data_IF_036046066982
#
_entry.id   IF_036046066982
#
_cell.length_a   1.000
_cell.length_b   1.000
_cell.length_c   1.000
_cell.angle_alpha   90.00
_cell.angle_beta   90.00
_cell.angle_gamma   90.00
#
_symmetry.space_group_name_H-M   'P 1'
#
loop_
_entity.id
_entity.type
_entity.pdbx_description
1 polymer ?
#
# COMPACT_ATOMS: atom_id res chain seq x y z
N UNK A 1 -7.42 64.72 -12.99
CA UNK A 1 -6.12 64.21 -13.00
C UNK A 1 -5.50 63.42 -12.25
N UNK A 2 -5.79 62.46 -10.99
CA UNK A 2 -4.79 61.62 -10.62
C UNK A 2 -5.51 60.38 -11.05
N UNK A 3 -6.20 59.82 -11.79
CA UNK A 3 -6.87 58.65 -11.74
C UNK A 3 -5.94 58.12 -13.23
N UNK A 4 -6.01 59.26 -14.31
CA UNK A 4 -5.10 59.40 -15.43
C UNK A 4 -3.98 58.47 -15.05
N UNK A 5 -2.63 59.14 -14.39
CA UNK A 5 -1.57 59.13 -14.06
C UNK A 5 -1.55 57.56 -12.95
N UNK A 6 -2.77 57.17 -12.47
CA UNK A 6 -2.48 55.67 -11.54
C UNK A 6 -2.60 54.94 -12.63
N UNK A 7 -3.69 54.96 -13.70
CA UNK A 7 -3.41 54.52 -15.04
C UNK A 7 -2.19 53.80 -15.74
N UNK A 8 -1.79 55.34 -16.29
CA UNK A 8 -0.59 54.86 -16.62
C UNK A 8 0.92 54.43 -15.90
N UNK A 9 0.46 54.43 -14.30
CA UNK A 9 1.98 53.75 -13.83
C UNK A 9 1.08 52.20 -13.64
N UNK A 10 0.19 51.64 -13.73
CA UNK A 10 -0.33 50.28 -13.97
C UNK A 10 -0.14 49.30 -15.68
N UNK A 11 -0.14 50.38 -16.11
CA UNK A 11 0.12 49.15 -17.61
C UNK A 11 1.53 49.67 -18.09
N UNK A 12 2.40 50.51 -17.10
CA UNK A 12 3.86 50.61 -17.06
C UNK A 12 4.53 49.39 -15.93
N UNK A 13 3.94 48.90 -14.95
CA UNK A 13 3.82 47.58 -14.43
C UNK A 13 3.24 46.58 -14.99
N UNK A 14 2.46 46.29 -15.54
CA UNK A 14 2.29 45.29 -16.04
C UNK A 14 3.37 45.08 -17.54
N UNK A 15 3.73 46.22 -18.03
CA UNK A 15 4.74 45.95 -19.47
C UNK A 15 5.82 45.52 -18.63
N UNK A 16 6.52 46.21 -17.39
CA UNK A 16 7.42 45.30 -16.53
C UNK A 16 6.80 43.87 -16.57
N UNK A 17 6.19 43.64 -15.61
CA UNK A 17 6.12 42.14 -15.55
C UNK A 17 6.02 41.02 -16.81
N UNK A 18 5.44 41.36 -17.83
CA UNK A 18 5.56 40.93 -19.34
C UNK A 18 6.97 40.81 -19.84
N UNK A 19 6.94 41.86 -19.55
CA UNK A 19 8.73 41.87 -19.72
C UNK A 19 9.76 40.83 -19.48
N UNK A 20 9.39 40.60 -17.73
CA UNK A 20 9.97 39.48 -16.92
C UNK A 20 9.56 38.12 -17.63
N UNK A 21 8.47 37.85 -17.95
CA UNK A 21 7.89 36.65 -18.00
C UNK A 21 8.53 36.19 -19.09
N UNK A 22 8.87 37.07 -20.10
CA UNK A 22 9.68 36.60 -21.48
C UNK A 22 11.09 36.79 -21.09
N UNK A 23 11.55 36.86 -20.22
CA UNK A 23 13.13 36.71 -20.21
C UNK A 23 12.94 35.50 -19.58
N UNK A 24 12.03 35.03 -18.49
CA UNK A 24 11.87 34.15 -17.96
C UNK A 24 11.53 32.82 -18.75
N UNK A 25 10.93 32.79 -19.71
CA UNK A 25 10.34 32.04 -20.79
C UNK A 25 11.37 31.23 -21.71
N UNK A 26 12.47 32.60 -22.18
CA UNK A 26 13.59 32.36 -22.92
C UNK A 26 14.68 31.51 -21.96
N UNK A 27 14.63 32.22 -21.09
CA UNK A 27 15.81 30.88 -20.00
C UNK A 27 15.55 29.99 -19.53
N UNK A 28 13.92 29.41 -19.29
CA UNK A 28 13.31 28.19 -19.11
C UNK A 28 13.68 27.44 -20.27
N UNK A 29 13.50 27.82 -21.81
CA UNK A 29 13.40 27.43 -22.82
C UNK A 29 14.91 26.99 -23.25
N UNK A 30 15.96 27.98 -22.85
CA UNK A 30 17.27 27.28 -22.84
C UNK A 30 18.05 26.29 -21.78
N UNK A 31 17.43 26.55 -20.61
CA UNK A 31 17.60 25.37 -19.61
C UNK A 31 16.71 23.65 -20.25
N UNK A 32 15.46 24.13 -20.92
CA UNK A 32 14.82 22.74 -20.99
C UNK A 32 15.93 21.93 -21.98
N UNK A 33 16.49 23.41 -23.18
CA UNK A 33 16.82 22.62 -24.50
C UNK A 33 18.54 21.80 -24.15
N UNK A 34 18.91 22.56 -22.71
CA UNK A 34 20.46 21.96 -22.36
C UNK A 34 19.58 20.33 -21.72
N UNK A 35 19.05 20.71 -20.63
CA UNK A 35 18.15 19.30 -19.96
C UNK A 35 18.03 18.05 -21.09
N UNK A 36 17.30 18.52 -22.32
CA UNK A 36 17.07 17.63 -23.41
C UNK A 36 18.65 16.56 -23.62
N UNK A 37 19.47 17.92 -24.07
CA UNK A 37 20.97 16.97 -24.41
C UNK A 37 21.61 15.73 -23.60
N UNK A 38 20.59 15.88 -22.36
CA UNK A 38 21.93 15.20 -21.70
C UNK A 38 20.90 13.61 -21.84
N UNK A 39 21.76 12.51 -21.91
CA UNK A 39 21.06 11.54 -21.87
C UNK A 39 20.83 11.04 -20.75
N UNK A 40 19.75 10.50 -19.87
CA UNK A 40 19.38 10.08 -19.00
C UNK A 40 19.09 8.44 -19.29
N UNK A 41 19.97 7.94 -18.52
CA UNK A 41 20.23 5.87 -19.15
C UNK A 41 19.04 5.25 -18.23
N UNK A 42 18.14 5.86 -17.37
CA UNK A 42 16.91 5.16 -16.70
C UNK A 42 15.76 5.85 -17.41
N UNK A 43 16.13 6.88 -18.44
CA UNK A 43 14.57 6.67 -19.76
C UNK A 43 14.81 6.50 -20.64
N UNK A 44 16.40 5.50 -21.23
CA UNK A 44 16.59 4.95 -22.61
C UNK A 44 16.45 3.61 -22.45
N UNK A 45 16.01 3.17 -20.96
CA UNK A 45 15.93 1.75 -20.80
C UNK A 45 14.23 1.49 -21.31
N UNK A 46 14.04 0.15 -21.99
CA UNK A 46 12.59 -0.23 -22.02
C UNK A 46 12.07 -0.44 -20.70
N UNK A 47 10.27 -0.25 -20.88
CA UNK A 47 9.63 -0.42 -20.06
C UNK A 47 9.63 -1.74 -19.38
N UNK A 48 9.85 -2.55 -19.81
CA UNK A 48 10.37 -4.04 -18.84
C UNK A 48 11.35 -3.82 -18.23
N UNK A 49 12.75 -3.37 -18.81
CA UNK A 49 13.40 -3.53 -17.76
C UNK A 49 13.18 -2.50 -16.52
N UNK A 50 12.48 -1.11 -16.92
CA UNK A 50 12.41 -0.18 -15.69
C UNK A 50 11.33 -1.03 -14.98
N UNK A 51 10.49 -1.60 -14.83
CA UNK A 51 9.20 -2.46 -13.86
C UNK A 51 10.35 -3.89 -13.45
N UNK A 52 11.09 -4.35 -14.10
CA UNK A 52 12.03 -5.53 -13.33
C UNK A 52 12.36 -4.33 -11.97
N UNK A 53 13.13 -3.55 -12.48
CA UNK A 53 13.66 -2.03 -11.60
C UNK A 53 13.18 -2.13 -10.50
N UNK A 54 11.95 -1.79 -10.70
CA UNK A 54 11.02 -1.50 -9.74
C UNK A 54 10.49 -2.73 -8.77
N UNK A 55 10.39 -3.69 -9.16
CA UNK A 55 10.08 -4.58 -8.30
C UNK A 55 11.29 -5.25 -7.57
N UNK A 56 12.70 -5.14 -7.84
CA UNK A 56 13.77 -5.27 -7.20
C UNK A 56 13.84 -3.87 -6.17
N UNK A 57 13.03 -2.73 -6.47
CA UNK A 57 12.77 -1.60 -5.38
C UNK A 57 11.96 -2.33 -4.07
N UNK A 58 11.47 -3.00 -4.48
CA UNK A 58 10.79 -3.80 -2.93
C UNK A 58 10.62 -5.01 -2.32
N UNK A 59 10.63 -5.24 -1.06
CA UNK A 59 10.81 -6.46 -0.65
C UNK A 59 10.05 -7.69 -1.57
N UNK A 60 10.81 -9.10 -1.85
CA UNK A 60 10.74 -9.82 -2.25
C UNK A 60 9.49 -10.15 -2.24
N UNK A 61 8.23 -10.35 -3.10
CA UNK A 61 7.08 -11.28 -2.63
C UNK A 61 7.29 -12.20 -1.80
N UNK A 62 6.37 -12.51 -0.80
CA UNK A 62 5.14 -12.19 -0.77
C UNK A 62 5.31 -11.00 0.66
N UNK A 63 6.48 -10.47 1.16
CA UNK A 63 6.55 -9.56 2.44
C UNK A 63 6.17 -8.17 1.55
N UNK A 64 4.99 -7.75 2.36
CA UNK A 64 4.42 -6.86 1.71
C UNK A 64 4.98 -5.12 2.26
N UNK A 65 4.75 -3.82 1.12
CA UNK A 65 5.44 -2.96 1.13
C UNK A 65 4.42 -1.85 1.75
N UNK A 66 4.59 -0.82 2.67
CA UNK A 66 3.91 0.08 3.44
C UNK A 66 3.19 0.93 1.98
N UNK A 67 1.94 1.31 2.41
CA UNK A 67 0.50 2.09 1.32
C UNK A 67 1.47 3.16 1.20
N UNK A 68 1.97 3.79 2.07
CA UNK A 68 2.62 5.40 2.04
C UNK A 68 3.76 5.42 2.37
N UNK A 69 4.91 6.17 1.55
CA UNK A 69 6.20 6.60 2.75
C UNK A 69 7.64 5.72 1.77
N UNK A 70 8.45 5.87 2.74
CA UNK A 70 9.27 5.20 1.86
C UNK A 70 9.59 3.71 1.62
N UNK A 71 10.07 2.84 0.25
CA UNK A 71 9.77 1.52 0.07
C UNK A 71 8.30 1.48 -0.39
N UNK A 72 7.59 2.61 -0.48
CA UNK A 72 6.12 2.33 -1.05
C UNK A 72 6.13 3.05 -2.26
N UNK A 73 5.66 1.52 -3.20
CA UNK A 73 5.82 2.05 -4.88
C UNK A 73 4.80 2.79 -5.03
N UNK A 74 4.15 3.66 -4.47
CA UNK A 74 3.48 4.98 -4.63
C UNK A 74 4.28 5.50 -4.85
N UNK A 75 5.59 5.95 -4.19
CA UNK A 75 6.92 7.10 -4.65
C UNK A 75 7.33 6.98 -5.95
N UNK A 76 7.39 5.85 -6.56
CA UNK A 76 7.30 5.62 -8.02
C UNK A 76 6.81 6.36 -9.22
N UNK A 77 5.35 6.65 -8.69
CA UNK A 77 4.25 7.40 -9.61
C UNK A 77 4.22 8.83 -9.46
N UNK A 78 5.45 9.36 -8.43
CA UNK A 78 5.61 10.91 -8.08
C UNK A 78 7.19 11.51 -8.71
N UNK A 79 7.88 10.43 -9.54
CA UNK A 79 9.43 10.65 -9.45
C UNK A 79 9.39 11.56 -11.11
N UNK A 80 8.49 10.98 -12.15
CA UNK A 80 8.50 11.43 -13.41
C UNK A 80 7.01 10.99 -14.38
N UNK A 81 6.74 11.87 -15.10
CA UNK A 81 5.64 11.12 -16.06
C UNK A 81 5.76 9.90 -16.60
N UNK A 82 7.04 9.36 -17.29
CA UNK A 82 7.28 7.97 -17.66
C UNK A 82 7.34 7.06 -16.64
N UNK A 83 8.07 7.01 -15.35
CA UNK A 83 8.13 6.19 -14.21
C UNK A 83 6.72 6.16 -13.68
N UNK A 84 5.63 7.26 -13.24
CA UNK A 84 4.02 7.26 -12.84
C UNK A 84 3.56 5.92 -14.46
N UNK A 85 3.62 6.27 -15.29
CA UNK A 85 2.72 5.31 -16.38
C UNK A 85 3.29 3.94 -16.17
N UNK A 86 4.97 3.59 -16.24
CA UNK A 86 5.46 2.54 -15.61
C UNK A 86 4.81 1.72 -15.03
N UNK A 87 4.91 2.33 -13.46
CA UNK A 87 4.81 1.86 -12.39
C UNK A 87 2.82 1.43 -12.02
N UNK A 88 2.21 2.51 -12.62
CA UNK A 88 0.77 2.15 -12.43
C UNK A 88 0.06 1.01 -13.98
N UNK A 89 0.99 0.54 -14.79
CA UNK A 89 1.24 -0.28 -15.26
C UNK A 89 1.96 -1.67 -15.21
N UNK A 90 1.98 -1.64 -14.16
CA UNK A 90 2.65 -2.81 -13.50
C UNK A 90 2.03 -3.53 -12.17
N UNK A 91 1.42 -4.49 -12.60
CA UNK A 91 0.38 -4.55 -11.33
C UNK A 91 1.41 -5.60 -10.29
N UNK A 92 2.42 -6.20 -10.72
CA UNK A 92 3.15 -6.77 -9.73
C UNK A 92 3.46 -5.92 -8.19
N UNK A 93 4.07 -4.36 -8.61
CA UNK A 93 3.60 -3.62 -7.71
C UNK A 93 2.45 -3.13 -6.38
N UNK A 94 1.66 -3.71 -6.87
CA UNK A 94 0.68 -3.14 -6.07
C UNK A 94 0.25 -4.45 -5.10
N UNK A 95 0.67 -5.90 -5.19
CA UNK A 95 -0.16 -7.42 -4.95
C UNK A 95 0.17 -7.36 -3.51
N UNK A 96 1.42 -6.51 -2.79
CA UNK A 96 1.59 -7.01 -1.40
C UNK A 96 1.14 -5.66 -0.70
N UNK A 97 0.83 -5.60 0.34
CA UNK A 97 -0.05 -4.46 0.95
C UNK A 97 0.40 -4.90 2.67
N UNK A 98 1.25 -3.52 2.99
CA UNK A 98 1.04 -3.34 4.39
C UNK A 98 0.17 -2.35 4.66
N UNK A 99 -0.73 -2.51 5.75
CA UNK A 99 -1.78 -1.32 6.71
C UNK A 99 -0.32 -0.94 7.20
N UNK A 100 -0.35 0.69 7.56
CA UNK A 100 0.40 1.13 8.45
C UNK A 100 -0.22 0.85 10.33
N UNK A 101 1.32 0.44 10.69
CA UNK A 101 0.93 1.11 12.09
C UNK A 101 -0.02 2.49 12.52
N UNK A 102 0.47 3.29 11.89
CA UNK A 102 0.41 4.71 12.60
C UNK A 102 -0.11 5.28 10.69
N UNK A 103 -1.29 6.02 11.09
CA UNK A 103 -1.84 6.38 10.00
C UNK A 103 -1.00 8.24 9.83
N UNK A 104 -0.73 8.85 10.74
CA UNK A 104 -0.22 10.20 10.64
C UNK A 104 -1.52 11.25 10.54
N UNK A 105 -1.61 12.05 9.29
CA UNK A 105 -2.25 12.91 8.97
C UNK A 105 -3.23 12.57 7.69
N UNK A 106 -2.53 10.90 6.84
CA UNK A 106 -3.05 10.43 5.83
C UNK A 106 -4.47 9.83 6.29
N UNK A 107 -4.90 9.56 7.58
CA UNK A 107 -5.99 8.57 7.87
C UNK A 107 -7.57 8.92 7.01
N UNK A 108 -7.72 10.19 6.35
CA UNK A 108 -8.58 10.28 5.97
C UNK A 108 -8.46 9.62 3.73
N UNK A 109 -7.31 9.32 3.56
CA UNK A 109 -7.00 9.42 2.56
C UNK A 109 -6.53 7.49 2.06
N UNK A 110 -6.67 6.69 3.91
CA UNK A 110 -5.81 5.40 3.34
C UNK A 110 -6.68 4.38 2.32
N UNK A 111 -8.15 4.41 2.68
CA UNK A 111 -9.43 3.19 2.25
C UNK A 111 -9.15 3.55 0.30
N UNK A 112 -9.30 5.23 -0.04
CA UNK A 112 -8.90 5.74 -1.21
C UNK A 112 -7.38 5.04 -1.96
N UNK A 113 -6.22 5.07 -1.10
CA UNK A 113 -5.31 4.28 -1.58
C UNK A 113 -5.62 2.80 -1.60
N UNK A 114 -5.91 2.56 -0.62
CA UNK A 114 -6.04 1.06 -0.76
C UNK A 114 -6.72 0.43 -1.77
N UNK A 115 -7.83 0.81 -1.94
CA UNK A 115 -8.63 0.71 -3.28
C UNK A 115 -8.07 0.88 -4.65
N UNK A 116 -6.92 2.12 -4.63
CA UNK A 116 -6.14 2.21 -5.90
C UNK A 116 -5.29 0.79 -5.79
N UNK A 117 -4.51 0.59 -5.17
CA UNK A 117 -3.47 -0.62 -4.77
C UNK A 117 -5.02 -1.80 -5.25
N UNK A 118 -5.57 -2.20 -4.63
CA UNK A 118 -6.53 -3.32 -5.01
C UNK A 118 -6.64 -3.48 -6.44
N UNK A 119 -6.74 -1.90 -7.11
CA UNK A 119 -7.28 -1.89 -8.35
C UNK A 119 -6.13 -2.40 -9.58
N UNK A 120 -5.43 -1.89 -9.22
CA UNK A 120 -4.08 -1.57 -10.11
C UNK A 120 -3.40 -3.04 -9.47
N UNK A 121 -3.12 -3.90 -8.71
CA UNK A 121 -3.30 -5.25 -8.56
C UNK A 121 -3.90 -6.27 -9.35
N UNK A 122 -4.66 -6.10 -10.09
CA UNK A 122 -5.25 -6.54 -10.93
C UNK A 122 -6.13 -8.19 -11.13
N UNK A 123 -6.01 -8.87 -11.49
CA UNK A 123 -5.78 -10.29 -11.08
C UNK A 123 -5.20 -11.09 -10.50
N UNK A 124 -3.81 -10.34 -9.85
CA UNK A 124 -2.87 -11.32 -9.31
C UNK A 124 -2.94 -11.73 -7.48
N UNK A 125 -2.26 -12.41 -7.46
CA UNK A 125 -2.97 -12.92 -6.38
C UNK A 125 -2.19 -12.01 -4.94
N UNK A 126 -2.68 -11.59 -3.85
CA UNK A 126 -2.62 -10.67 -2.98
C UNK A 126 -1.64 -11.22 -1.62
N UNK A 127 -0.96 -10.20 -1.30
CA UNK A 127 -0.37 -10.74 0.29
C UNK A 127 -0.68 -9.96 0.84
N UNK A 128 -0.98 -9.86 2.00
CA UNK A 128 -0.84 -8.25 3.11
C UNK A 128 -0.92 -8.52 4.69
N UNK A 129 -0.57 -7.53 5.13
CA UNK A 129 -0.47 -7.33 6.94
C UNK A 129 -1.75 -6.50 7.01
N UNK A 130 -2.43 -6.60 8.29
CA UNK A 130 -3.32 -5.73 8.35
C UNK A 130 -3.42 -5.75 10.56
N UNK A 131 -2.45 -4.94 10.62
CA UNK A 131 -2.41 -5.45 12.16
C UNK A 131 -3.56 -3.93 12.30
N UNK A 132 -4.60 -3.98 13.71
CA UNK A 132 -5.18 -3.33 13.46
C UNK A 132 -5.19 -2.49 14.29
N UNK A 133 -6.24 -1.26 14.67
CA UNK A 133 -5.94 -0.32 15.20
C UNK A 133 -7.08 -0.28 16.27
N UNK A 134 -7.13 -0.44 17.91
CA UNK A 134 -8.23 -0.52 18.64
C UNK A 134 -9.24 0.34 18.42
N UNK A 135 -10.17 -0.21 17.81
CA UNK A 135 -11.86 0.63 17.80
C UNK A 135 -11.51 1.98 16.70
N UNK A 136 -10.97 1.45 15.81
CA UNK A 136 -10.98 2.56 14.30
C UNK A 136 -11.49 2.26 13.41
N UNK A 137 -13.17 2.57 13.41
CA UNK A 137 -13.99 2.13 11.86
C UNK A 137 -13.42 2.37 10.64
N UNK A 138 -12.07 2.77 10.36
CA UNK A 138 -11.32 2.91 9.10
C UNK A 138 -10.88 1.57 8.97
N UNK A 139 -10.29 0.74 10.39
CA UNK A 139 -9.99 -0.63 9.71
C UNK A 139 -10.88 -1.67 9.41
N UNK A 140 -12.34 -1.78 9.83
CA UNK A 140 -13.39 -2.09 9.65
C UNK A 140 -13.59 -2.24 8.04
N UNK A 141 -13.52 -0.97 7.71
CA UNK A 141 -13.82 -0.28 5.88
C UNK A 141 -12.45 -0.86 5.33
N UNK A 142 -11.59 -0.69 5.91
CA UNK A 142 -10.11 -1.73 4.87
C UNK A 142 -10.32 -2.92 4.59
N UNK A 143 -10.95 -3.54 5.75
CA UNK A 143 -10.94 -4.68 6.05
C UNK A 143 -12.09 -5.76 4.78
N UNK A 144 -13.03 -4.53 4.84
CA UNK A 144 -14.48 -5.07 3.50
C UNK A 144 -13.77 -4.88 2.28
N UNK A 145 -12.95 -3.89 2.13
CA UNK A 145 -12.41 -3.46 1.00
C UNK A 145 -11.88 -4.56 0.65
N UNK A 146 -10.88 -5.57 1.25
CA UNK A 146 -9.77 -6.40 1.32
C UNK A 146 -10.82 -7.47 0.81
N UNK A 147 -11.52 -7.82 1.86
CA UNK A 147 -12.79 -8.89 1.64
C UNK A 147 -13.07 -9.03 0.54
N UNK A 148 -14.13 -8.02 -0.64
CA UNK A 148 -14.51 -8.00 -1.76
C UNK A 148 -13.52 -8.85 -2.68
N UNK A 149 -11.85 -8.95 -2.86
CA UNK A 149 -10.73 -9.58 -3.33
C UNK A 149 -10.44 -11.05 -2.93
N UNK A 150 -11.21 -11.29 -1.90
CA UNK A 150 -10.59 -13.07 -1.34
C UNK A 150 -10.31 -13.91 -1.91
N UNK A 151 -11.12 -13.84 -3.96
CA UNK A 151 -10.06 -15.14 -4.40
C UNK A 151 -9.11 -14.84 -4.99
N UNK A 152 -8.82 -14.04 -4.46
CA UNK A 152 -7.04 -13.56 -4.87
C UNK A 152 -6.13 -13.48 -3.54
N UNK A 153 -6.56 -13.98 -2.38
CA UNK A 153 -6.08 -13.93 -1.44
C UNK A 153 -4.77 -15.07 -1.59
N UNK A 154 -3.43 -15.19 -0.99
CA UNK A 154 -2.49 -15.99 -1.45
C UNK A 154 -1.42 -15.93 -0.01
N UNK A 155 -1.30 -14.80 0.94
CA UNK A 155 -0.56 -14.53 1.65
C UNK A 155 -1.47 -13.57 2.85
N UNK A 156 -1.82 -13.97 4.24
CA UNK A 156 -2.21 -12.78 4.74
C UNK A 156 -1.61 -12.81 6.31
N UNK A 157 -1.29 -11.40 7.07
CA UNK A 157 -1.62 -11.42 8.90
C UNK A 157 -2.43 -10.50 9.03
N UNK A 158 -2.85 -11.62 9.80
CA UNK A 158 -4.23 -10.65 10.69
C UNK A 158 -3.96 -10.29 12.33
N UNK A 159 -4.17 -9.41 12.57
CA UNK A 159 -4.42 -9.09 14.13
C UNK A 159 -5.96 -9.18 14.50
N UNK A 160 -6.15 -10.30 15.17
CA UNK A 160 -7.72 -10.62 15.66
C UNK A 160 -7.89 -9.81 17.06
N UNK A 161 -8.14 -8.33 16.41
CA UNK A 161 -8.74 -7.35 17.76
C UNK A 161 -10.15 -6.77 17.66
N UNK A 162 -10.63 -7.19 16.54
CA UNK A 162 -11.91 -7.03 16.36
C UNK A 162 -13.09 -8.35 16.31
N UNK A 163 -14.35 -8.78 16.79
CA UNK A 163 -15.84 -9.01 16.21
C UNK A 163 -15.74 -9.35 14.38
N UNK A 164 -15.54 -8.03 13.59
CA UNK A 164 -16.08 -7.62 12.30
C UNK A 164 -14.54 -8.24 11.93
N UNK A 165 -13.12 -8.89 12.19
CA UNK A 165 -12.26 -9.59 11.48
C UNK A 165 -13.29 -11.32 11.10
N UNK A 166 -13.19 -11.70 13.11
CA UNK A 166 -14.02 -13.11 12.55
C UNK A 166 -15.05 -13.26 12.34
N UNK A 167 -15.83 -12.26 11.59
CA UNK A 167 -17.54 -12.09 10.79
C UNK A 167 -16.96 -12.39 9.26
N UNK A 168 -15.88 -11.42 8.56
CA UNK A 168 -15.68 -10.87 7.66
C UNK A 168 -14.27 -11.84 6.85
N UNK A 169 -14.31 -13.15 7.73
CA UNK A 169 -12.85 -14.31 7.02
C UNK A 169 -13.85 -15.56 6.83
N UNK A 170 -15.05 -15.76 6.83
CA UNK A 170 -15.40 -16.80 6.83
C UNK A 170 -15.72 -16.83 4.99
N UNK A 171 -15.72 -18.18 4.55
CA UNK A 171 -15.83 -18.20 3.04
C UNK A 171 -14.56 -18.78 2.48
N UNK A 172 -14.88 -18.86 0.88
CA UNK A 172 -14.15 -19.79 0.28
C UNK A 172 -12.61 -18.63 -0.41
N UNK A 173 -11.58 -18.92 0.04
CA UNK A 173 -9.92 -18.79 -0.33
C UNK A 173 -9.48 -19.25 -0.93
N UNK A 174 -9.48 -19.79 -2.32
CA UNK A 174 -9.31 -20.91 -3.14
C UNK A 174 -7.26 -20.75 -3.06
N UNK A 175 -6.95 -19.91 -3.22
CA UNK A 175 -5.46 -19.16 -3.62
C UNK A 175 -4.60 -19.06 -1.81
N UNK A 176 -5.41 -18.84 -1.31
CA UNK A 176 -4.71 -18.54 0.27
C UNK A 176 -3.65 -19.88 0.51
N UNK A 177 -2.27 -19.41 1.03
CA UNK A 177 -1.03 -20.94 1.43
C UNK A 177 -0.74 -20.42 2.83
N UNK A 178 -0.81 -19.49 3.64
CA UNK A 178 -0.52 -18.78 4.46
C UNK A 178 -1.16 -17.81 5.17
N UNK A 179 -1.55 -18.18 6.65
CA UNK A 179 -2.55 -17.12 7.47
C UNK A 179 -1.48 -16.99 8.37
N UNK A 180 -0.91 -15.80 8.86
CA UNK A 180 -0.58 -15.60 10.48
C UNK A 180 -2.02 -14.95 11.30
N UNK A 181 -2.24 -15.40 12.35
CA UNK A 181 -2.52 -14.59 12.97
C UNK A 181 -1.96 -14.41 14.64
N UNK A 182 -2.27 -12.92 14.80
CA UNK A 182 -1.87 -12.32 16.25
C UNK A 182 -2.64 -12.09 16.99
N UNK A 183 -3.07 -12.91 18.04
CA UNK A 183 -3.75 -12.75 19.10
C UNK A 183 -4.13 -11.05 19.84
N UNK A 184 -5.27 -11.39 20.15
CA UNK A 184 -5.08 -9.75 20.88
C UNK A 184 -6.15 -9.86 22.21
N UNK A 185 -5.26 -9.83 23.43
CA UNK A 185 -5.69 -9.89 24.70
C UNK A 185 -7.49 -9.19 25.15
N UNK A 186 -7.98 -8.55 24.53
CA UNK A 186 -8.88 -8.20 25.76
C UNK A 186 -10.54 -7.92 24.92
N UNK A 187 -10.76 -9.60 23.80
CA UNK A 187 -11.92 -9.72 23.69
C UNK A 187 -12.56 -10.78 24.39
N UNK A 188 -13.30 -10.53 25.46
CA UNK A 188 -14.27 -11.00 26.29
C UNK A 188 -15.78 -10.91 25.71
N UNK A 189 -16.36 -12.00 24.84
CA UNK A 189 -16.50 -13.58 25.01
C UNK A 189 -14.90 -13.83 23.73
N UNK A 190 -14.31 -15.45 23.88
CA UNK A 190 -13.55 -15.47 22.76
C UNK A 190 -14.18 -15.13 21.69
N UNK A 191 -13.32 -14.85 20.63
CA UNK A 191 -14.02 -15.27 18.89
C UNK A 191 -14.48 -16.27 18.84
N UNK A 192 -15.88 -16.47 18.22
CA UNK A 192 -16.12 -17.63 16.99
C UNK A 192 -14.54 -18.10 16.68
N UNK A 193 -14.96 -19.45 16.69
CA UNK A 193 -14.15 -20.64 15.76
C UNK A 193 -13.85 -19.62 14.36
N UNK A 194 -12.98 -19.66 13.86
CA UNK A 194 -12.27 -19.32 12.19
C UNK A 194 -12.24 -20.81 11.78
N UNK A 195 -13.00 -21.02 10.95
CA UNK A 195 -13.40 -21.87 10.12
C UNK A 195 -12.47 -22.12 8.59
N UNK A 196 -11.83 -22.75 8.51
CA UNK A 196 -10.89 -22.81 6.90
C UNK A 196 -11.27 -24.39 6.17
N UNK A 197 -12.36 -24.12 6.32
CA UNK A 197 -13.37 -25.97 5.47
C UNK A 197 -13.23 -25.15 3.71
N UNK A 198 -12.95 -24.18 3.64
CA UNK A 198 -12.78 -23.45 1.94
C UNK A 198 -11.14 -22.96 1.32
N UNK A 199 -10.35 -23.67 2.14
CA UNK A 199 -9.32 -22.92 1.89
C UNK A 199 -8.07 -24.07 1.31
N UNK A 200 -8.71 -24.64 0.35
CA UNK A 200 -7.67 -26.09 -0.40
C UNK A 200 -6.45 -26.05 -0.21
N UNK A 201 -5.74 -24.87 -0.86
CA UNK A 201 -4.22 -24.49 -0.44
C UNK A 201 -3.41 -24.09 0.49
N UNK A 202 -4.29 -24.10 1.29
CA UNK A 202 -3.76 -23.56 2.91
C UNK A 202 -2.82 -24.84 3.24
N UNK A 203 -1.57 -24.10 3.46
CA UNK A 203 0.14 -25.00 3.74
C UNK A 203 0.52 -25.00 5.15
N UNK A 204 0.08 -23.36 5.64
CA UNK A 204 0.75 -23.00 6.73
C UNK A 204 -0.34 -22.10 7.77
N UNK A 205 -0.54 -22.11 8.98
CA UNK A 205 -1.23 -21.12 10.04
C UNK A 205 -0.50 -21.16 11.26
N UNK A 206 -0.37 -20.06 11.25
CA UNK A 206 0.98 -19.50 12.48
C UNK A 206 -0.21 -18.77 13.65
N UNK A 207 0.19 -19.32 14.97
CA UNK A 207 -0.38 -17.95 15.69
C UNK A 207 0.63 -17.31 16.26
N UNK A 208 1.05 -15.97 15.88
CA UNK A 208 2.15 -14.85 16.97
C UNK A 208 1.80 -15.03 18.28
N UNK A 209 2.38 -16.11 19.25
CA UNK A 209 2.37 -16.21 20.40
C UNK A 209 3.12 -14.84 21.03
N UNK A 210 2.55 -13.80 21.60
CA UNK A 210 2.92 -12.79 22.18
C UNK A 210 4.42 -13.63 23.45
N UNK A 211 5.38 -13.18 23.56
CA UNK A 211 6.38 -13.61 24.45
C UNK A 211 6.01 -13.23 25.66
N UNK A 212 5.18 -12.61 26.16
CA UNK A 212 4.65 -12.10 27.06
C UNK A 212 3.52 -13.11 27.83
N UNK A 213 2.95 -14.31 26.73
CA UNK A 213 1.72 -14.90 27.51
C UNK A 213 1.84 -16.37 27.11
N UNK A 214 1.87 -17.57 27.82
CA UNK A 214 1.67 -18.89 27.84
C UNK A 214 0.65 -19.04 27.58
N UNK A 215 -0.48 -19.69 26.45
CA UNK A 215 -1.34 -21.23 26.17
C UNK A 215 -2.61 -20.37 26.57
N UNK A 216 -3.21 -19.58 25.51
CA UNK A 216 -4.84 -19.36 25.01
C UNK A 216 -5.11 -20.35 24.16
N UNK A 217 -5.63 -21.54 23.96
CA UNK A 217 -6.07 -23.08 23.20
C UNK A 217 -6.63 -21.82 22.17
N UNK A 218 -6.96 -21.79 20.78
CA UNK A 218 -7.96 -21.24 20.29
C UNK A 218 -8.66 -22.56 19.53
N UNK A 219 -10.03 -22.24 20.29
CA UNK A 219 -10.74 -23.45 19.39
C UNK A 219 -11.07 -23.43 17.78
N UNK A 220 -9.79 -24.18 17.39
CA UNK A 220 -9.99 -24.38 15.53
C UNK A 220 -10.74 -25.67 15.45
N UNK A 221 -11.53 -25.78 14.72
CA UNK A 221 -12.34 -26.64 14.41
C UNK A 221 -11.68 -27.40 12.80
N UNK A 222 -10.64 -28.44 12.58
CA UNK A 222 -10.23 -28.95 11.37
C UNK A 222 -9.06 -28.48 11.03
N UNK A 223 -7.53 -28.81 11.77
CA UNK A 223 -6.95 -27.87 11.07
C UNK A 223 -5.57 -29.15 11.34
N UNK A 224 -5.62 -30.25 10.49
CA UNK A 224 -4.53 -31.40 10.25
C UNK A 224 -3.16 -30.64 10.46
N UNK A 225 -2.79 -29.46 10.23
CA UNK A 225 -1.25 -29.46 9.47
C UNK A 225 -1.12 -27.84 10.48
N UNK A 226 -0.57 -28.05 11.90
CA UNK A 226 -0.05 -27.18 12.66
C UNK A 226 1.67 -26.99 12.77
N UNK A 227 2.23 -26.58 12.01
CA UNK A 227 3.85 -26.28 11.80
C UNK A 227 3.82 -25.04 12.50
N UNK A 228 3.63 -25.18 14.10
CA UNK A 228 3.61 -23.85 14.73
C UNK A 228 5.55 -23.52 14.78
N UNK A 229 5.76 -22.71 13.88
CA UNK A 229 7.14 -22.22 14.31
C UNK A 229 7.07 -20.29 15.00
N UNK A 230 7.56 -20.59 16.07
CA UNK A 230 7.34 -19.70 16.88
C UNK A 230 8.99 -18.82 16.50
N UNK A 231 8.47 -17.99 15.27
CA UNK A 231 9.44 -16.84 15.47
C UNK A 231 9.55 -16.08 16.61
N UNK A 232 10.57 -15.94 17.03
CA UNK A 232 10.68 -14.71 17.87
C UNK A 232 11.32 -13.15 16.93
N UNK A 233 10.96 -12.07 17.18
CA UNK A 233 11.02 -11.01 16.30
C UNK A 233 12.19 -10.42 16.98
N UNK A 234 13.29 -10.80 16.23
CA UNK A 234 14.35 -9.85 15.62
C UNK A 234 14.65 -8.49 15.24
N UNK A 235 14.30 -7.59 15.98
CA UNK A 235 14.41 -6.04 15.47
C UNK A 235 15.79 -5.84 14.69
N UNK A 236 15.88 -5.24 13.60
CA UNK A 236 16.24 -4.57 12.32
C UNK A 236 15.71 -3.08 11.86
#
# INVERSE_FOLDING_TARGET
MSTALSRTADRVHIADIDARIHVREADNRRTQERLNSYTYPVLTLPNEIVSEIFIYFLPVYPYPSPLMGRLSPTVLTHICRQWKEIALATPALWRAISYPRHLGDHQGQLLQILESWLDRSGSLPLSFVMEPWINNPLSDECLAALVLHRQRWEYMTLSVASESVVRLIPGTMPLLRQIEIEPWESLEPPPSPIRFDKVPRLRSVTFLEDLLCPRRHFPLVSIDVVDIDVRASGVF
#
